data_IF_775827886268
#
_entry.id   IF_775827886268
#
_cell.length_a   1.000
_cell.length_b   1.000
_cell.length_c   1.000
_cell.angle_alpha   90.00
_cell.angle_beta   90.00
_cell.angle_gamma   90.00
#
_symmetry.space_group_name_H-M   'P 1'
#
loop_
_entity.id
_entity.type
_entity.pdbx_description
1 polymer ?
#
# COMPACT_ATOMS: atom_id res chain seq x y z
N UNK A 1 4.85 17.44 -25.58
CA UNK A 1 4.57 17.56 -24.24
C UNK A 1 3.23 16.38 -24.14
N UNK A 2 3.03 14.80 -23.78
CA UNK A 2 2.27 14.49 -22.91
C UNK A 2 1.59 14.94 -21.49
N UNK A 3 0.19 15.14 -21.83
CA UNK A 3 -0.52 15.77 -20.70
C UNK A 3 -0.45 15.14 -19.19
N UNK A 4 -0.22 16.02 -18.26
CA UNK A 4 0.15 15.19 -17.00
C UNK A 4 -0.76 14.50 -16.75
N UNK A 5 -2.25 15.02 -16.79
CA UNK A 5 -3.38 14.26 -16.36
C UNK A 5 -3.63 13.30 -16.83
N UNK A 6 -3.34 13.01 -17.93
CA UNK A 6 -3.56 11.72 -18.54
C UNK A 6 -2.55 10.49 -18.42
N UNK A 7 -0.83 11.04 -17.50
CA UNK A 7 -0.23 10.47 -17.32
C UNK A 7 -1.02 10.12 -16.09
N UNK A 8 -0.98 10.93 -15.15
CA UNK A 8 -2.18 10.33 -13.87
C UNK A 8 -2.85 9.46 -13.62
N UNK A 9 -3.60 9.52 -14.91
CA UNK A 9 -4.84 8.16 -15.30
C UNK A 9 -4.49 6.98 -15.72
N UNK A 10 -2.94 7.05 -16.31
CA UNK A 10 -2.79 6.25 -16.79
C UNK A 10 -1.96 5.11 -15.34
N UNK A 11 -1.53 6.03 -15.15
CA UNK A 11 -0.40 5.27 -13.59
C UNK A 11 -1.61 4.69 -12.75
N UNK A 12 -2.68 5.56 -12.52
CA UNK A 12 -3.56 4.70 -11.61
C UNK A 12 -4.06 3.34 -12.24
N UNK A 13 -4.41 3.13 -13.76
CA UNK A 13 -4.88 2.13 -13.91
C UNK A 13 -4.03 0.91 -13.80
N UNK A 14 -2.83 1.63 -14.44
CA UNK A 14 -1.69 0.71 -14.85
C UNK A 14 -1.31 -0.39 -13.09
N UNK A 15 -1.68 0.34 -12.21
CA UNK A 15 -1.27 0.13 -10.94
C UNK A 15 -2.68 -0.89 -10.40
N UNK A 16 -3.52 -0.50 -10.95
CA UNK A 16 -4.66 -0.98 -10.47
C UNK A 16 -4.91 -2.40 -11.27
N UNK A 17 -4.60 -2.17 -12.73
CA UNK A 17 -4.38 -3.79 -13.29
C UNK A 17 -3.23 -4.51 -13.21
N UNK A 18 -1.74 -4.20 -12.42
CA UNK A 18 -0.89 -4.89 -12.12
C UNK A 18 -1.20 -5.97 -10.71
N UNK A 19 -1.85 -5.04 -9.87
CA UNK A 19 -2.11 -6.30 -8.92
C UNK A 19 -2.79 -6.81 -9.67
N UNK A 20 -3.87 -6.92 -10.27
CA UNK A 20 -4.59 -8.29 -10.79
C UNK A 20 -3.93 -9.05 -11.65
N UNK A 21 -3.10 -8.62 -12.69
CA UNK A 21 -2.04 -9.32 -13.18
C UNK A 21 -1.15 -10.24 -12.42
N UNK A 22 -0.75 -9.81 -11.73
CA UNK A 22 0.37 -10.47 -10.56
C UNK A 22 -0.02 -11.54 -9.89
N UNK A 23 -1.47 -11.42 -8.94
CA UNK A 23 -2.18 -12.68 -8.40
C UNK A 23 -2.30 -13.61 -9.28
N UNK A 24 -2.50 -13.21 -11.15
CA UNK A 24 -3.14 -14.01 -12.29
C UNK A 24 -1.85 -14.87 -12.78
N UNK A 25 -0.69 -14.40 -12.67
CA UNK A 25 0.85 -14.24 -13.41
C UNK A 25 1.21 -15.66 -12.05
N UNK A 26 1.19 -15.14 -10.76
CA UNK A 26 2.07 -16.00 -9.26
C UNK A 26 0.61 -17.43 -9.45
N UNK A 27 -0.61 -17.32 -9.57
CA UNK A 27 -1.46 -18.69 -9.44
C UNK A 27 -1.01 -19.26 -10.43
N UNK A 28 -0.41 -18.69 -11.71
CA UNK A 28 -0.55 -19.81 -12.86
C UNK A 28 1.35 -19.84 -13.09
N UNK A 29 2.18 -19.32 -12.06
CA UNK A 29 3.91 -20.04 -12.38
C UNK A 29 4.09 -21.13 -12.15
N UNK A 30 3.11 -22.25 -11.18
CA UNK A 30 3.35 -23.76 -11.22
C UNK A 30 5.21 -24.39 -10.58
N UNK A 31 5.80 -23.28 -10.00
CA UNK A 31 6.79 -23.48 -9.47
C UNK A 31 6.53 -24.24 -8.01
N UNK A 32 7.56 -25.10 -7.93
CA UNK A 32 8.22 -25.99 -6.40
C UNK A 32 8.87 -25.11 -5.69
N UNK A 33 9.17 -25.31 -4.42
CA UNK A 33 10.33 -24.51 -3.49
C UNK A 33 11.64 -24.98 -3.94
N UNK A 34 12.42 -23.63 -4.25
CA UNK A 34 14.30 -23.60 -4.73
C UNK A 34 13.87 -23.99 -6.24
N UNK A 35 12.61 -24.05 -6.76
CA UNK A 35 12.85 -23.62 -8.53
C UNK A 35 13.19 -22.40 -8.90
N UNK A 36 13.74 -22.54 -10.07
CA UNK A 36 13.86 -21.30 -10.98
C UNK A 36 13.69 -20.90 -12.50
N UNK A 37 12.88 -20.41 -12.76
CA UNK A 37 12.67 -19.79 -14.69
C UNK A 37 13.25 -18.90 -15.01
N UNK A 38 13.66 -19.09 -16.45
CA UNK A 38 13.91 -17.77 -17.09
C UNK A 38 12.79 -17.11 -17.64
N UNK A 39 12.21 -15.91 -17.56
CA UNK A 39 10.96 -15.58 -18.05
C UNK A 39 11.62 -15.02 -19.52
N UNK A 40 11.28 -15.31 -20.45
CA UNK A 40 11.43 -15.14 -22.35
C UNK A 40 10.36 -14.57 -22.76
N UNK A 41 10.35 -13.82 -23.90
CA UNK A 41 9.65 -13.05 -24.41
C UNK A 41 10.52 -12.75 -25.80
N UNK A 42 9.89 -13.22 -26.93
CA UNK A 42 10.24 -13.14 -27.92
C UNK A 42 11.53 -13.45 -28.40
N UNK A 43 12.00 -14.36 -27.95
CA UNK A 43 13.70 -14.73 -27.68
C UNK A 43 14.43 -14.61 -26.93
N UNK A 44 14.24 -12.96 -26.28
CA UNK A 44 15.01 -12.38 -25.34
C UNK A 44 14.55 -12.75 -23.75
N UNK A 45 15.58 -13.26 -23.10
CA UNK A 45 15.44 -13.13 -21.50
C UNK A 45 15.10 -12.12 -20.71
N UNK A 46 14.10 -12.03 -20.13
CA UNK A 46 14.06 -10.41 -19.22
C UNK A 46 13.76 -10.48 -18.04
N UNK A 47 14.32 -11.91 -17.75
CA UNK A 47 14.92 -11.96 -16.01
C UNK A 47 14.39 -13.34 -15.61
N UNK A 48 14.63 -13.60 -14.35
CA UNK A 48 14.33 -15.05 -13.68
C UNK A 48 13.24 -14.79 -12.82
N UNK A 49 12.01 -16.04 -12.47
CA UNK A 49 11.25 -15.98 -11.27
C UNK A 49 11.92 -17.01 -10.24
N UNK A 50 11.92 -16.87 -9.08
CA UNK A 50 12.16 -18.27 -8.05
C UNK A 50 11.28 -18.49 -7.23
N UNK A 51 10.97 -19.44 -6.92
CA UNK A 51 10.13 -19.76 -5.75
C UNK A 51 10.97 -20.09 -4.20
N UNK A 52 11.00 -18.61 -3.23
CA UNK A 52 11.59 -18.63 -1.88
C UNK A 52 11.10 -19.93 -1.47
N UNK A 53 12.17 -20.63 -0.52
CA UNK A 53 11.77 -21.75 0.44
C UNK A 53 10.73 -20.89 1.49
N UNK A 54 10.01 -21.70 1.95
CA UNK A 54 9.02 -21.24 3.18
C UNK A 54 10.14 -20.70 4.64
N UNK A 55 9.50 -19.34 4.65
CA UNK A 55 10.27 -18.62 6.17
C UNK A 55 9.88 -19.77 7.15
N UNK A 56 10.07 -20.10 8.29
CA UNK A 56 9.80 -20.93 9.15
C UNK A 56 9.94 -19.41 10.08
N UNK A 57 8.30 -19.38 10.41
CA UNK A 57 7.71 -18.30 11.50
C UNK A 57 7.25 -18.62 12.47
N UNK A 58 7.70 -17.91 13.94
CA UNK A 58 6.52 -18.56 14.97
C UNK A 58 5.22 -17.17 15.13
N UNK A 59 4.59 -17.65 15.40
CA UNK A 59 3.15 -17.00 15.89
C UNK A 59 2.49 -17.69 17.37
N UNK A 60 2.09 -16.28 18.11
CA UNK A 60 1.43 -16.71 18.70
C UNK A 60 0.19 -17.06 18.29
N UNK A 61 -0.36 -18.40 18.50
CA UNK A 61 -1.80 -18.50 18.06
C UNK A 61 -3.19 -18.46 19.43
N UNK A 62 -2.71 -18.53 20.44
CA UNK A 62 -3.54 -17.49 21.42
C UNK A 62 -2.88 -17.07 22.66
N UNK A 63 -3.12 -15.89 22.85
CA UNK A 63 -2.52 -14.86 23.38
C UNK A 63 -2.87 -15.10 24.90
N UNK A 64 -4.19 -15.29 25.24
CA UNK A 64 -4.34 -15.41 26.36
C UNK A 64 -3.73 -16.66 27.13
N UNK A 65 -3.52 -17.24 26.38
CA UNK A 65 -3.15 -19.06 26.93
C UNK A 65 -1.38 -18.64 26.97
N UNK A 66 -0.94 -17.72 26.36
CA UNK A 66 0.91 -17.44 26.52
C UNK A 66 0.92 -16.45 27.68
N UNK A 67 -0.28 -15.33 28.28
CA UNK A 67 -0.34 -14.30 29.03
C UNK A 67 -0.72 -15.07 30.35
N UNK A 68 -1.37 -15.92 30.41
CA UNK A 68 -1.33 -16.88 31.47
C UNK A 68 -0.50 -17.41 31.99
N UNK A 69 0.32 -18.06 31.28
CA UNK A 69 1.46 -18.95 31.72
C UNK A 69 2.95 -18.28 31.32
N UNK A 70 2.84 -17.02 30.99
CA UNK A 70 3.84 -16.03 31.42
C UNK A 70 3.40 -15.77 32.86
N UNK A 71 2.56 -15.14 33.19
CA UNK A 71 2.27 -14.55 34.69
C UNK A 71 2.42 -15.69 35.46
N UNK A 72 2.54 -17.03 35.09
CA UNK A 72 3.05 -18.22 36.42
C UNK A 72 4.49 -18.05 36.28
N UNK A 73 4.94 -18.31 34.85
CA UNK A 73 6.32 -18.72 35.07
C UNK A 73 7.47 -17.37 35.10
N UNK A 74 6.94 -16.44 34.34
CA UNK A 74 7.55 -15.50 33.96
C UNK A 74 7.56 -14.16 34.66
N UNK A 75 6.66 -13.75 35.77
CA UNK A 75 5.67 -12.58 36.01
C UNK A 75 6.76 -11.65 35.73
N UNK A 76 7.87 -11.58 35.96
CA UNK A 76 8.86 -9.89 35.52
C UNK A 76 8.74 -9.26 34.19
N UNK A 77 8.38 -10.13 33.26
CA UNK A 77 8.35 -9.81 31.84
C UNK A 77 6.85 -9.21 31.72
N UNK A 78 6.07 -8.91 32.47
CA UNK A 78 4.73 -8.22 31.96
C UNK A 78 4.90 -6.48 32.31
N UNK A 79 4.43 -6.10 31.61
CA UNK A 79 4.44 -4.61 31.17
C UNK A 79 2.48 -5.03 31.11
N UNK A 80 2.50 -3.81 32.03
CA UNK A 80 0.82 -3.27 32.58
C UNK A 80 1.01 -1.64 32.11
N UNK A 81 0.78 -1.30 30.62
CA UNK A 81 0.63 0.34 29.84
C UNK A 81 -0.85 0.81 30.34
N UNK A 82 -0.96 2.06 30.83
CA UNK A 82 -1.69 2.67 30.69
C UNK A 82 -1.81 3.43 29.43
N UNK A 83 -3.43 3.23 28.88
CA UNK A 83 -3.54 3.69 27.37
C UNK A 83 -4.83 4.63 27.08
N UNK A 84 -4.84 5.82 26.45
CA UNK A 84 -6.18 6.38 26.16
C UNK A 84 -6.85 5.48 25.47
N UNK A 85 -8.38 5.30 25.76
CA UNK A 85 -9.31 4.00 24.86
C UNK A 85 -9.36 4.68 23.27
N UNK A 86 -8.58 3.91 22.41
CA UNK A 86 -8.50 4.18 21.54
C UNK A 86 -9.75 4.74 20.57
N UNK A 87 -10.82 4.41 20.98
CA UNK A 87 -12.08 4.36 20.41
C UNK A 87 -12.63 6.13 20.51
N UNK A 88 -11.99 6.60 21.83
CA UNK A 88 -12.31 7.73 22.41
C UNK A 88 -11.55 8.87 21.96
N UNK A 89 -10.21 8.33 22.15
CA UNK A 89 -9.35 9.02 21.93
C UNK A 89 -9.41 9.25 19.77
N UNK A 90 -9.83 8.32 19.13
CA UNK A 90 -10.30 8.54 17.93
C UNK A 90 -11.48 9.46 17.74
N UNK A 91 -12.59 9.12 18.19
CA UNK A 91 -13.40 10.55 18.62
C UNK A 91 -12.77 12.41 18.89
N UNK A 92 -11.95 11.93 20.07
CA UNK A 92 -11.20 12.97 20.18
C UNK A 92 -10.65 14.11 19.09
N UNK A 93 -10.01 13.27 17.97
CA UNK A 93 -9.14 13.45 16.95
C UNK A 93 -10.22 14.26 15.95
N UNK A 94 -11.29 13.46 15.71
CA UNK A 94 -11.89 13.72 14.72
C UNK A 94 -12.58 15.22 15.44
N UNK A 95 -12.96 15.36 16.41
CA UNK A 95 -13.74 16.43 16.87
C UNK A 95 -12.71 17.74 16.81
N UNK A 96 -11.69 17.64 17.00
CA UNK A 96 -10.22 18.87 17.01
C UNK A 96 -10.06 19.27 15.55
N UNK A 97 -10.07 17.99 14.52
CA UNK A 97 -10.00 18.47 13.21
C UNK A 97 -10.79 18.82 12.52
N UNK A 98 -12.27 18.74 13.04
CA UNK A 98 -13.85 19.79 12.82
C UNK A 98 -13.42 21.62 13.47
N UNK A 99 -13.36 21.31 14.95
CA UNK A 99 -13.09 22.63 15.34
C UNK A 99 -11.77 23.61 15.22
N UNK A 100 -11.08 22.63 14.69
CA UNK A 100 -9.52 23.68 14.24
C UNK A 100 -8.44 23.51 15.16
N UNK A 101 -9.55 23.49 16.46
CA UNK A 101 -8.40 23.30 17.55
C UNK A 101 -8.84 22.38 18.48
N UNK A 102 -7.83 21.90 19.76
CA UNK A 102 -8.28 21.03 20.94
C UNK A 102 -8.88 22.26 22.34
N UNK A 103 -10.00 22.14 22.38
CA UNK A 103 -11.14 22.80 23.64
C UNK A 103 -11.56 22.14 24.35
N UNK A 104 -11.30 22.12 25.28
CA UNK A 104 -11.87 21.75 26.47
C UNK A 104 -13.70 22.03 26.65
N UNK A 105 -14.03 21.32 27.48
CA UNK A 105 -15.29 21.24 28.17
C UNK A 105 -16.07 23.09 28.30
N UNK A 106 -14.78 23.63 28.98
CA UNK A 106 -15.29 25.57 29.53
C UNK A 106 -14.84 26.33 28.11
N UNK A 107 -14.58 25.76 26.76
CA UNK A 107 -14.69 26.44 25.57
C UNK A 107 -13.07 27.11 25.53
N UNK A 108 -12.08 26.51 26.29
CA UNK A 108 -10.90 27.02 26.41
C UNK A 108 -9.59 26.11 25.67
N UNK A 109 -9.01 27.35 24.34
CA UNK A 109 -8.32 26.27 23.71
C UNK A 109 -6.54 25.52 24.73
N UNK A 110 -6.46 24.21 24.52
CA UNK A 110 -5.45 23.98 24.85
C UNK A 110 -4.47 23.83 23.77
N UNK A 111 -3.45 24.27 24.05
CA UNK A 111 -2.22 24.04 22.70
C UNK A 111 -1.45 23.13 23.56
N UNK A 112 -0.76 22.37 22.92
CA UNK A 112 0.94 21.53 22.86
C UNK A 112 0.11 20.12 23.27
N UNK A 113 -0.92 19.54 23.02
CA UNK A 113 -1.41 17.95 23.13
C UNK A 113 -1.88 17.37 22.10
N UNK A 114 -2.79 18.44 20.98
CA UNK A 114 -3.15 17.89 20.05
C UNK A 114 -2.85 19.10 19.26
N UNK A 115 -2.17 19.04 17.72
CA UNK A 115 -2.47 19.95 16.76
C UNK A 115 -3.14 19.18 15.56
N UNK A 116 -3.54 20.77 14.78
CA UNK A 116 -4.57 20.65 13.95
C UNK A 116 -3.58 21.14 12.98
N UNK A 117 -2.68 19.90 12.33
CA UNK A 117 -1.79 19.88 10.84
C UNK A 117 -2.51 20.39 9.67
N UNK A 118 -2.46 21.32 9.00
CA UNK A 118 -2.89 20.63 7.36
C UNK A 118 -2.05 20.57 6.36
N UNK A 119 -2.04 19.10 5.83
CA UNK A 119 -0.92 18.61 5.14
C UNK A 119 -1.47 19.65 3.45
N UNK A 120 -0.33 19.44 2.66
CA UNK A 120 0.03 19.91 1.50
C UNK A 120 -1.61 19.53 0.21
N UNK A 121 -1.84 20.62 -0.22
CA UNK A 121 -2.92 19.36 -1.16
C UNK A 121 -2.19 18.72 -2.22
N UNK A 122 -2.24 18.03 -2.23
CA UNK A 122 -2.19 16.73 -3.77
C UNK A 122 -3.10 15.96 -4.49
N UNK A 123 -3.04 15.89 -5.55
CA UNK A 123 -3.51 15.21 -6.85
C UNK A 123 -4.34 13.78 -6.54
N UNK A 124 -5.86 13.95 -6.56
CA UNK A 124 -6.20 12.99 -6.35
C UNK A 124 -6.68 12.46 -8.25
N UNK A 125 -6.55 10.88 -8.17
CA UNK A 125 -7.20 10.91 -9.52
C UNK A 125 -8.21 9.77 -9.77
N UNK A 126 -9.06 10.00 -9.99
CA UNK A 126 -10.62 9.14 -10.52
C UNK A 126 -10.78 8.56 -11.88
N UNK A 127 -10.75 7.79 -12.00
CA UNK A 127 -11.22 7.08 -13.41
C UNK A 127 -12.42 6.78 -13.57
N UNK A 128 -12.64 7.14 -15.05
CA UNK A 128 -14.13 6.89 -15.92
C UNK A 128 -14.61 5.75 -16.02
N UNK A 129 -15.78 5.13 -16.07
CA UNK A 129 -16.20 3.70 -15.75
C UNK A 129 -15.93 3.64 -16.90
N UNK A 130 -15.84 4.37 -18.45
CA UNK A 130 -15.42 3.15 -19.46
C UNK A 130 -13.51 3.33 -19.59
N UNK A 131 -13.14 3.63 -18.67
CA UNK A 131 -11.41 3.91 -18.48
C UNK A 131 -10.71 2.52 -19.36
N UNK A 132 -11.51 1.43 -18.82
CA UNK A 132 -10.29 0.02 -19.29
C UNK A 132 -10.48 0.54 -20.44
N UNK A 133 -11.58 0.36 -21.30
CA UNK A 133 -11.83 0.04 -22.80
C UNK A 133 -10.40 1.60 -23.72
N UNK A 134 -11.28 2.39 -22.87
CA UNK A 134 -10.30 3.79 -23.43
C UNK A 134 -9.00 3.82 -23.32
N UNK A 135 -8.77 3.43 -22.00
CA UNK A 135 -6.97 3.25 -22.05
C UNK A 135 -6.12 2.33 -22.69
N UNK A 136 -6.96 1.01 -22.54
CA UNK A 136 -6.23 0.07 -23.32
C UNK A 136 -5.97 0.38 -24.94
N UNK A 137 -7.45 1.12 -25.76
CA UNK A 137 -7.29 1.42 -27.48
C UNK A 137 -6.27 2.41 -27.29
N UNK A 138 -6.03 3.86 -26.42
CA UNK A 138 -5.22 4.64 -26.60
C UNK A 138 -4.03 4.07 -26.28
N UNK A 139 -3.59 3.19 -25.39
CA UNK A 139 -1.94 2.69 -25.42
C UNK A 139 -1.70 1.73 -26.42
N UNK A 140 -2.44 0.30 -27.05
CA UNK A 140 -2.58 -0.11 -28.27
C UNK A 140 -2.29 0.88 -29.33
N UNK A 141 -2.54 1.68 -29.80
CA UNK A 141 -2.11 2.82 -30.26
C UNK A 141 -0.91 3.48 -30.31
N UNK A 142 -0.68 3.31 -29.22
CA UNK A 142 0.72 4.50 -28.58
C UNK A 142 0.51 6.04 -28.85
N UNK A 143 -0.98 6.13 -28.62
CA UNK A 143 -1.70 7.74 -28.10
C UNK A 143 -1.73 8.01 -26.97
N UNK A 144 -1.39 7.17 -25.73
CA UNK A 144 -0.99 7.49 -24.64
C UNK A 144 -0.07 6.09 -24.20
N UNK A 145 1.00 6.73 -23.30
CA UNK A 145 2.06 5.76 -22.78
C UNK A 145 2.99 6.64 -21.78
N UNK A 146 3.82 5.62 -21.49
CA UNK A 146 4.93 6.21 -20.35
C UNK A 146 5.56 6.68 -21.11
N UNK A 147 6.40 8.02 -20.97
CA UNK A 147 7.59 8.83 -21.43
C UNK A 147 8.74 8.17 -21.15
N UNK A 148 9.58 8.33 -21.70
CA UNK A 148 11.14 7.62 -21.45
C UNK A 148 11.41 6.45 -22.18
N UNK A 149 10.34 5.55 -22.39
CA UNK A 149 10.55 4.06 -22.79
C UNK A 149 11.57 3.85 -24.14
N UNK A 150 11.27 5.52 -25.15
CA UNK A 150 12.03 5.21 -26.24
C UNK A 150 13.14 5.73 -25.93
N UNK A 151 13.56 6.20 -25.25
CA UNK A 151 14.72 6.88 -25.10
C UNK A 151 15.78 5.89 -24.60
N UNK A 152 15.26 4.61 -24.13
CA UNK A 152 15.78 3.27 -23.19
C UNK A 152 16.43 2.66 -24.49
N UNK A 153 15.56 2.88 -25.49
CA UNK A 153 15.56 1.99 -27.11
C UNK A 153 16.72 3.26 -27.88
N UNK A 154 16.57 4.17 -27.64
CA UNK A 154 17.75 5.19 -28.49
C UNK A 154 19.44 4.65 -27.68
N UNK A 155 19.77 4.28 -26.18
CA UNK A 155 20.29 4.39 -25.83
C UNK A 155 21.09 2.94 -25.37
N UNK A 156 20.59 2.01 -26.56
CA UNK A 156 22.01 0.85 -26.75
C UNK A 156 22.62 1.37 -28.62
#
# INVERSE_FOLDING_TARGET
>A
MQDPTATLALCKWLKDRLRVWEIDAKSALGLLPGERKAAVADGVVLGHVSMAKGRKTAKVVNEAAVLAYVKVHHPTEIEVEERVRPAFLKSLLDDVAKKGAFVDSDGVVIDGLIDVVTGDPYPICKLADDADLNIAGLLARGQLGVNGLRQLEAGQ
#
